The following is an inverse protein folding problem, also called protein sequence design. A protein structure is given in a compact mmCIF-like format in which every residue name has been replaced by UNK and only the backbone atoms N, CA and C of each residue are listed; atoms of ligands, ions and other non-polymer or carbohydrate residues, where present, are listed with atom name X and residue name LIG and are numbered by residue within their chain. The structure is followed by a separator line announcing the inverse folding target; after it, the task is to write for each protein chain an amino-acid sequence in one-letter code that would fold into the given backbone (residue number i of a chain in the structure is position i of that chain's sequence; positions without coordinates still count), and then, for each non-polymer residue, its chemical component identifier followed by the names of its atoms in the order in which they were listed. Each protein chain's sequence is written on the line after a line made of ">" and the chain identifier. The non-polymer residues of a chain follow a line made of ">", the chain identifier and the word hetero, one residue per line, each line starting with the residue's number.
data_IF_556652740640
#
_entry.id   IF_556652740640
#
_cell.length_a   1.000
_cell.length_b   1.000
_cell.length_c   1.000
_cell.angle_alpha   90.00
_cell.angle_beta   90.00
_cell.angle_gamma   90.00
#
_symmetry.space_group_name_H-M   'P 1'
#
loop_
_entity.id
_entity.type
_entity.pdbx_description
1 polymer ?
#
# COMPACT_ATOMS: atom_id res chain seq x y z
N UNK A 1 24.89 -9.27 16.56
CA UNK A 1 25.20 -9.63 15.09
C UNK A 1 23.13 -10.73 15.08
N UNK A 2 22.26 -10.51 14.63
CA UNK A 2 21.09 -11.31 13.91
C UNK A 2 21.03 -10.89 12.74
N UNK A 3 22.03 -11.37 11.89
CA UNK A 3 21.36 -12.07 10.56
C UNK A 3 20.37 -13.36 10.93
N UNK A 4 20.34 -13.57 11.34
CA UNK A 4 19.27 -14.54 11.56
C UNK A 4 17.96 -13.93 12.62
N UNK A 5 17.18 -14.91 12.66
CA UNK A 5 15.80 -14.29 13.32
C UNK A 5 16.25 -14.79 15.10
N UNK A 6 15.66 -13.74 15.58
CA UNK A 6 15.48 -13.70 17.07
C UNK A 6 14.87 -14.57 17.49
N UNK A 7 14.16 -15.22 16.68
CA UNK A 7 12.74 -16.30 17.56
C UNK A 7 11.62 -15.04 17.52
N UNK A 8 11.37 -14.10 17.93
CA UNK A 8 10.61 -13.25 18.11
C UNK A 8 9.79 -13.17 17.01
N UNK A 9 8.28 -13.30 17.24
CA UNK A 9 7.39 -12.89 16.12
C UNK A 9 6.87 -14.41 15.87
N UNK A 10 7.74 -15.63 16.72
CA UNK A 10 7.73 -16.88 16.66
C UNK A 10 8.42 -17.34 15.01
N UNK A 11 9.38 -16.45 14.39
CA UNK A 11 10.06 -17.55 13.63
C UNK A 11 10.85 -18.24 13.93
N UNK A 12 11.73 -19.27 13.14
CA UNK A 12 12.65 -20.16 14.29
C UNK A 12 14.02 -19.28 14.57
N UNK A 13 14.57 -19.37 15.59
CA UNK A 13 15.32 -18.47 16.02
C UNK A 13 16.75 -19.34 15.46
N UNK A 14 17.36 -18.47 14.57
CA UNK A 14 18.60 -18.77 14.32
C UNK A 14 18.11 -18.91 12.51
N UNK A 15 17.03 -19.03 12.35
CA UNK A 15 16.49 -19.00 11.15
C UNK A 15 17.13 -18.05 9.77
N UNK A 16 17.30 -18.51 8.96
CA UNK A 16 18.12 -17.46 7.99
C UNK A 16 17.56 -16.45 6.12
N UNK A 17 16.82 -15.55 7.21
CA UNK A 17 15.98 -14.53 6.75
C UNK A 17 16.59 -14.43 5.55
N UNK A 18 17.76 -14.14 5.18
CA UNK A 18 18.50 -13.42 4.15
C UNK A 18 18.32 -14.35 2.91
N UNK A 19 18.84 -15.50 3.40
CA UNK A 19 18.78 -16.48 1.97
C UNK A 19 17.01 -16.96 1.53
N UNK A 20 16.25 -16.93 2.79
CA UNK A 20 15.17 -17.74 2.66
C UNK A 20 14.39 -16.77 2.29
N UNK A 21 14.01 -15.31 2.17
CA UNK A 21 13.61 -14.67 2.51
C UNK A 21 13.95 -13.13 1.51
N UNK A 22 14.90 -12.39 1.81
CA UNK A 22 15.33 -11.36 0.87
C UNK A 22 16.29 -11.54 -0.66
N UNK A 23 16.65 -12.78 -0.57
CA UNK A 23 17.33 -12.99 -1.96
C UNK A 23 16.09 -13.55 -2.91
N UNK A 24 15.41 -14.58 -2.97
CA UNK A 24 14.40 -15.01 -3.47
C UNK A 24 13.05 -13.44 -4.08
N UNK A 25 12.98 -12.82 -3.20
CA UNK A 25 12.05 -12.22 -3.23
C UNK A 25 12.68 -10.67 -4.27
N UNK A 26 14.13 -10.47 -4.02
CA UNK A 26 15.08 -9.60 -5.00
C UNK A 26 14.95 -10.14 -6.19
N UNK A 27 15.33 -11.32 -6.24
CA UNK A 27 15.75 -12.21 -7.36
C UNK A 27 14.19 -12.21 -8.06
N UNK A 28 13.64 -12.36 -7.97
CA UNK A 28 12.04 -12.46 -8.55
C UNK A 28 11.49 -10.69 -9.07
N UNK A 29 11.42 -10.26 -8.18
CA UNK A 29 11.09 -8.67 -8.28
C UNK A 29 11.71 -8.24 -9.36
N UNK A 30 13.13 -8.01 -9.14
CA UNK A 30 14.27 -6.96 -9.62
C UNK A 30 14.46 -7.84 -11.26
N UNK A 31 14.00 -9.29 -11.25
CA UNK A 31 14.33 -9.73 -12.70
C UNK A 31 13.06 -9.46 -13.55
N UNK A 32 11.99 -9.37 -12.87
CA UNK A 32 11.02 -8.81 -13.97
C UNK A 32 10.89 -7.29 -14.38
N UNK A 33 11.50 -6.82 -12.69
CA UNK A 33 11.77 -5.27 -13.84
C UNK A 33 12.30 -4.90 -15.14
N UNK A 34 13.43 -6.00 -15.59
CA UNK A 34 14.19 -5.63 -16.22
C UNK A 34 14.05 -5.72 -17.33
N UNK A 35 12.41 -6.42 -17.91
CA UNK A 35 11.96 -6.32 -18.91
C UNK A 35 11.54 -5.18 -19.70
N UNK A 36 11.37 -4.38 -18.83
CA UNK A 36 10.99 -2.71 -19.04
C UNK A 36 11.96 -1.48 -18.15
N UNK A 37 12.91 -1.71 -17.42
CA UNK A 37 13.62 -0.82 -16.66
C UNK A 37 14.53 -1.17 -16.56
N UNK A 38 15.40 0.30 -16.45
CA UNK A 38 16.97 -0.31 -15.59
C UNK A 38 16.76 0.03 -14.63
N UNK A 39 17.20 -1.19 -13.25
CA UNK A 39 17.03 -0.98 -11.98
C UNK A 39 18.66 -1.29 -11.70
N UNK A 40 18.53 -0.71 -10.26
CA UNK A 40 19.82 -0.89 -9.54
C UNK A 40 19.09 -1.00 -7.97
N UNK A 41 19.85 -1.51 -7.20
CA UNK A 41 19.48 -2.45 -5.74
C UNK A 41 20.24 -1.43 -4.91
N UNK A 42 19.66 -0.73 -3.75
CA UNK A 42 19.96 -0.21 -2.96
C UNK A 42 19.25 -1.10 -1.29
N UNK A 43 20.82 -2.38 -0.77
CA UNK A 43 19.78 -2.46 0.65
C UNK A 43 20.76 -2.02 1.53
N UNK A 44 19.72 -1.47 3.01
CA UNK A 44 19.99 -1.31 3.88
C UNK A 44 19.80 -2.12 4.83
N UNK A 45 21.11 -2.25 5.51
CA UNK A 45 21.10 -3.01 6.71
C UNK A 45 21.91 -2.64 8.13
N UNK A 46 20.85 -3.14 8.75
CA UNK A 46 21.22 -2.55 10.58
C UNK A 46 22.53 -3.31 11.11
N UNK A 47 23.34 -3.62 9.96
CA UNK A 47 24.41 -4.92 10.71
C UNK A 47 25.92 -4.70 9.44
N UNK A 48 26.94 -5.05 9.47
CA UNK A 48 27.79 -5.18 8.56
C UNK A 48 27.40 -6.99 7.93
N UNK A 49 27.21 -6.47 6.43
CA UNK A 49 27.00 -8.22 5.53
C UNK A 49 28.18 -8.26 5.06
N UNK A 50 28.22 -9.70 5.32
CA UNK A 50 29.82 -10.38 5.21
C UNK A 50 29.63 -10.56 3.55
N UNK A 51 31.00 -10.80 3.24
CA UNK A 51 31.56 -10.74 2.22
C UNK A 51 30.81 -12.08 1.07
N UNK A 52 30.61 -12.79 1.96
CA UNK A 52 29.68 -14.28 1.30
C UNK A 52 28.74 -13.72 0.92
N UNK A 53 27.71 -12.96 1.83
CA UNK A 53 26.06 -12.15 2.18
C UNK A 53 26.01 -11.58 0.70
N UNK A 54 27.08 -10.68 0.60
CA UNK A 54 27.36 -9.93 -0.35
C UNK A 54 26.95 -10.60 -1.64
N UNK A 55 28.36 -11.44 -1.89
CA UNK A 55 28.29 -12.00 -3.07
C UNK A 55 27.04 -13.17 -3.63
N UNK A 56 26.19 -13.98 -2.29
CA UNK A 56 25.07 -14.43 -2.43
C UNK A 56 24.00 -13.64 -3.43
N UNK A 57 24.16 -11.98 -2.47
CA UNK A 57 23.12 -11.35 -3.42
C UNK A 57 23.60 -11.03 -4.82
N UNK A 58 24.62 -10.34 -5.20
CA UNK A 58 24.98 -10.66 -6.07
C UNK A 58 25.26 -11.49 -7.13
N UNK A 59 25.14 -12.41 -6.87
CA UNK A 59 24.76 -14.06 -7.52
C UNK A 59 23.87 -14.37 -7.85
N UNK A 60 22.43 -13.52 -7.09
CA UNK A 60 20.87 -13.64 -7.88
C UNK A 60 20.52 -12.70 -8.67
N UNK A 61 21.36 -11.78 -8.55
CA UNK A 61 21.03 -10.49 -9.13
C UNK A 61 21.44 -10.88 -10.91
N UNK A 62 20.44 -10.15 -11.79
CA UNK A 62 21.06 -9.96 -12.86
C UNK A 62 22.66 -9.29 -13.19
N UNK A 63 23.71 -9.72 -13.98
CA UNK A 63 25.24 -8.78 -14.21
C UNK A 63 24.78 -7.10 -14.62
N UNK A 64 23.93 -6.73 -14.82
CA UNK A 64 23.50 -5.60 -15.49
C UNK A 64 23.13 -4.82 -14.16
N UNK A 65 22.50 -4.98 -13.09
CA UNK A 65 22.06 -4.36 -11.93
C UNK A 65 23.10 -4.14 -10.88
N UNK A 66 23.34 -2.94 -10.24
CA UNK A 66 24.20 -2.18 -9.52
C UNK A 66 23.43 -2.88 -8.10
N UNK A 67 24.36 -3.51 -7.09
CA UNK A 67 23.80 -3.48 -5.97
C UNK A 67 24.75 -2.48 -5.09
N UNK A 68 23.93 -1.52 -4.10
CA UNK A 68 24.80 -0.62 -3.28
C UNK A 68 24.30 -1.22 -1.86
N UNK A 69 25.11 -1.84 -0.79
CA UNK A 69 24.90 -1.82 0.50
C UNK A 69 25.11 -1.06 1.98
N UNK A 70 24.03 -0.21 2.41
CA UNK A 70 24.49 0.37 3.58
C UNK A 70 24.45 -0.63 4.79
N UNK A 71 25.45 -0.42 5.25
CA UNK A 71 26.19 -0.94 6.09
C UNK A 71 26.23 -0.31 7.76
N UNK A 72 25.55 -1.26 8.73
CA UNK A 72 25.70 -0.71 10.22
C UNK A 72 24.76 1.00 9.99
N UNK A 73 23.60 0.87 9.50
CA UNK A 73 22.97 1.63 8.85
C UNK A 73 22.14 1.97 10.36
N UNK A 74 22.60 1.51 11.26
CA UNK A 74 21.27 1.48 12.58
C UNK A 74 20.84 3.41 13.05
N UNK A 75 19.91 3.31 12.66
CA UNK A 75 19.48 5.09 13.28
C UNK A 75 19.54 5.22 14.56
N UNK A 76 20.17 6.34 14.85
CA UNK A 76 19.85 7.17 16.23
C UNK A 76 18.75 7.58 16.25
N UNK A 77 17.95 7.59 17.97
CA UNK A 77 16.68 8.11 18.18
C UNK A 77 16.98 8.69 19.59
N UNK A 78 16.58 9.49 19.96
CA UNK A 78 15.90 9.95 21.81
C UNK A 78 15.75 8.62 22.39
N UNK A 79 16.20 8.46 23.75
CA UNK A 79 15.23 7.57 24.31
C UNK A 79 14.13 8.14 25.06
N UNK A 80 13.06 7.06 24.85
CA UNK A 80 11.38 7.70 25.57
C UNK A 80 11.71 7.94 27.22
N UNK A 81 12.39 7.41 27.92
CA UNK A 81 11.98 7.48 29.21
C UNK A 81 12.05 8.79 29.80
N UNK A 82 12.44 9.93 29.34
CA UNK A 82 12.68 11.20 29.75
C UNK A 82 12.14 12.00 29.11
N UNK A 83 11.07 13.43 29.92
CA UNK A 83 10.75 14.26 29.71
C UNK A 83 10.93 15.40 28.69
N UNK A 84 12.29 15.00 28.95
CA UNK A 84 13.11 15.93 27.99
C UNK A 84 14.34 15.01 27.28
N UNK A 85 14.21 14.50 25.53
CA UNK A 85 14.80 13.39 24.98
C UNK A 85 16.30 13.76 24.88
N UNK A 86 17.34 13.92 25.84
CA UNK A 86 18.63 14.16 25.82
C UNK A 86 19.69 12.76 25.43
N UNK A 87 19.20 11.86 25.66
CA UNK A 87 20.06 11.04 25.24
C UNK A 87 19.78 9.48 24.11
N UNK A 88 20.80 10.11 22.96
CA UNK A 88 20.49 9.48 21.71
C UNK A 88 21.00 7.32 22.20
N UNK A 89 20.21 6.79 21.35
CA UNK A 89 20.30 5.54 21.19
C UNK A 89 20.01 4.84 19.71
N UNK A 90 20.59 3.38 19.41
CA UNK A 90 20.47 3.00 18.46
C UNK A 90 18.78 2.53 18.34
N UNK A 91 18.18 2.98 17.22
CA UNK A 91 17.10 2.38 16.95
C UNK A 91 16.83 1.78 16.06
N UNK A 92 16.46 0.03 15.89
CA UNK A 92 16.80 -0.66 15.15
C UNK A 92 15.01 -0.98 14.54
N UNK A 93 14.09 -0.57 15.44
CA UNK A 93 12.61 -0.44 14.51
C UNK A 93 12.70 0.94 13.91
N UNK A 94 13.34 1.71 13.63
CA UNK A 94 13.15 3.40 12.88
C UNK A 94 14.31 2.55 11.60
N UNK A 95 14.80 1.58 11.20
CA UNK A 95 15.43 1.12 10.07
C UNK A 95 15.28 2.05 8.42
N UNK A 96 14.11 1.32 8.64
CA UNK A 96 13.81 1.86 7.13
C UNK A 96 13.21 3.55 7.13
N UNK A 97 13.97 4.75 8.16
CA UNK A 97 13.98 5.77 7.67
C UNK A 97 15.17 6.11 7.41
N UNK A 98 16.48 5.78 7.45
CA UNK A 98 17.79 5.49 6.16
C UNK A 98 17.18 5.56 4.39
N UNK A 99 16.38 4.77 4.30
CA UNK A 99 15.75 4.59 2.90
C UNK A 99 15.36 6.57 2.30
N UNK A 100 15.43 6.95 3.28
CA UNK A 100 15.20 8.95 2.59
C UNK A 100 16.29 9.37 2.60
N UNK A 101 17.71 8.55 3.21
CA UNK A 101 18.76 9.19 2.84
C UNK A 101 19.07 8.76 1.77
N UNK A 102 18.71 7.50 1.41
CA UNK A 102 19.35 7.28 0.26
C UNK A 102 18.80 7.99 -1.03
N UNK A 103 17.44 8.36 -1.03
CA UNK A 103 16.32 8.75 -2.04
C UNK A 103 16.83 10.04 -2.22
N UNK A 104 17.30 10.73 -0.93
CA UNK A 104 17.88 12.13 -0.98
C UNK A 104 19.08 11.92 -2.03
N UNK A 105 20.44 11.52 -1.41
CA UNK A 105 21.14 11.21 -2.25
C UNK A 105 21.66 11.11 -3.82
N UNK A 106 19.75 10.40 -3.89
CA UNK A 106 20.50 9.65 -5.57
C UNK A 106 18.82 10.50 -6.29
N UNK A 107 18.64 11.25 -5.39
CA UNK A 107 16.73 12.04 -6.24
C UNK A 107 17.00 12.47 -7.82
N UNK A 108 18.40 13.06 -8.11
CA UNK A 108 18.69 13.23 -9.39
C UNK A 108 19.05 12.50 -10.04
N UNK A 109 19.77 11.44 -9.89
CA UNK A 109 20.19 9.93 -10.45
C UNK A 109 18.98 8.78 -11.12
N UNK A 110 17.68 8.80 -10.23
CA UNK A 110 16.67 8.10 -10.83
C UNK A 110 15.53 8.89 -11.16
N UNK A 111 14.60 7.95 -11.83
CA UNK A 111 12.95 8.65 -12.27
C UNK A 111 12.35 8.22 -11.46
N UNK A 112 12.23 6.95 -10.80
CA UNK A 112 11.33 6.18 -9.96
C UNK A 112 12.12 5.86 -8.86
N UNK A 113 11.69 5.81 -7.39
CA UNK A 113 12.08 4.72 -6.79
C UNK A 113 10.84 4.17 -6.00
N UNK A 114 10.89 2.52 -5.88
CA UNK A 114 10.58 1.56 -5.20
C UNK A 114 10.88 1.54 -3.84
N UNK A 115 10.14 1.70 -2.61
CA UNK A 115 10.50 1.29 -0.90
C UNK A 115 9.94 0.64 -0.48
N UNK A 116 9.61 -1.30 -0.54
CA UNK A 116 9.26 -1.46 -0.23
C UNK A 116 10.13 -2.85 1.53
N UNK A 117 9.47 -3.43 1.80
CA UNK A 117 9.65 -4.52 2.82
C UNK A 117 10.14 -5.96 1.92
N UNK A 118 11.24 -6.52 2.90
CA UNK A 118 12.09 -7.80 2.36
C UNK A 118 11.69 -8.80 1.73
N UNK A 119 10.25 -8.78 1.78
CA UNK A 119 8.87 -9.89 1.89
C UNK A 119 8.28 -9.78 0.97
N UNK A 120 8.18 -8.59 0.26
CA UNK A 120 7.07 -8.04 -0.84
C UNK A 120 7.74 -8.13 -2.14
N UNK A 121 7.44 -9.13 -2.71
CA UNK A 121 7.15 -9.20 -4.49
C UNK A 121 6.75 -7.98 -4.68
N UNK A 122 7.50 -7.36 -5.90
CA UNK A 122 7.34 -6.37 -7.00
C UNK A 122 7.78 -6.84 -8.25
N UNK A 123 6.37 -7.15 -9.38
CA UNK A 123 6.88 -7.61 -10.51
C UNK A 123 7.32 -6.23 -11.23
N UNK A 124 7.50 -6.04 -12.57
CA UNK A 124 7.70 -5.00 -13.46
C UNK A 124 5.95 -4.50 -14.07
N UNK A 125 5.65 -5.42 -13.86
CA UNK A 125 3.86 -5.12 -14.49
C UNK A 125 2.88 -4.46 -13.10
N UNK A 126 3.93 -4.31 -11.99
CA UNK A 126 3.60 -3.50 -11.01
C UNK A 126 3.82 -2.08 -11.21
N UNK A 127 5.05 -1.93 -11.34
CA UNK A 127 6.11 -1.00 -11.93
C UNK A 127 5.48 0.08 -12.76
N UNK A 128 4.77 -0.96 -13.83
CA UNK A 128 4.19 -0.14 -15.37
C UNK A 128 2.57 0.70 -14.79
N UNK A 129 2.16 -0.34 -14.12
CA UNK A 129 0.74 -0.10 -13.34
C UNK A 129 0.96 1.36 -12.74
N UNK A 130 1.51 1.28 -11.66
CA UNK A 130 1.92 2.43 -10.72
C UNK A 130 2.34 3.43 -12.34
N UNK A 131 3.29 3.77 -13.32
CA UNK A 131 3.25 4.80 -13.82
C UNK A 131 1.75 5.02 -14.80
N UNK A 132 1.14 4.18 -15.25
CA UNK A 132 0.06 4.29 -15.62
C UNK A 132 -1.31 5.41 -15.08
N UNK A 133 -1.19 4.78 -13.42
CA UNK A 133 -2.04 5.65 -12.83
C UNK A 133 -1.49 6.64 -12.32
N UNK A 134 -0.10 6.75 -12.73
CA UNK A 134 0.56 8.38 -12.07
C UNK A 134 0.47 9.25 -13.39
N UNK A 135 0.34 8.94 -14.64
CA UNK A 135 0.42 9.71 -15.64
C UNK A 135 -1.21 10.42 -15.83
N UNK A 136 -2.06 9.39 -15.53
CA UNK A 136 -4.07 9.61 -15.65
C UNK A 136 -4.27 10.19 -14.66
N UNK A 137 -3.58 10.19 -13.70
CA UNK A 137 -3.46 11.55 -12.15
C UNK A 137 -3.16 12.91 -12.36
N UNK A 138 -1.48 12.87 -12.92
CA UNK A 138 -1.18 13.97 -14.15
C UNK A 138 -2.02 14.77 -14.62
N UNK A 139 -2.44 13.92 -15.75
CA UNK A 139 -3.69 14.45 -16.77
C UNK A 139 -4.77 14.89 -16.56
N UNK A 140 -5.35 14.56 -15.37
CA UNK A 140 -6.62 14.58 -14.36
C UNK A 140 -5.88 16.17 -13.97
N UNK A 141 -5.01 16.29 -13.17
CA UNK A 141 -4.50 17.62 -12.28
C UNK A 141 -4.66 18.79 -13.41
N UNK A 142 -4.17 18.30 -14.71
CA UNK A 142 -4.07 18.99 -15.60
C UNK A 142 -4.88 19.73 -16.05
N UNK A 143 -6.33 18.59 -16.03
CA UNK A 143 -8.02 20.05 -16.56
C UNK A 143 -8.90 20.02 -15.35
N UNK A 144 -7.91 19.30 -14.39
CA UNK A 144 -9.00 20.00 -13.02
C UNK A 144 -9.11 21.37 -13.23
N UNK A 145 -10.20 22.38 -12.13
CA UNK A 145 -10.19 23.22 -11.71
C UNK A 145 -9.36 23.97 -10.82
N UNK A 146 -8.97 25.20 -10.69
CA UNK A 146 -8.27 25.65 -9.40
C UNK A 146 -9.50 26.15 -8.69
N UNK A 147 -10.22 26.41 -8.99
CA UNK A 147 -11.82 27.31 -8.26
C UNK A 147 -12.73 25.90 -7.93
N UNK A 148 -12.67 25.78 -6.58
CA UNK A 148 -13.94 25.11 -6.51
C UNK A 148 -15.21 26.34 -6.56
N UNK A 149 -15.87 26.14 -7.67
CA UNK A 149 -16.74 26.85 -8.00
C UNK A 149 -17.73 27.40 -7.32
N UNK A 150 -17.70 28.39 -6.17
CA UNK A 150 -18.60 29.01 -5.83
C UNK A 150 -19.56 27.33 -4.21
N UNK A 151 -18.97 26.50 -4.83
CA UNK A 151 -19.77 25.21 -3.94
C UNK A 151 -19.20 25.45 -2.27
N UNK A 152 -19.93 25.10 -1.46
CA UNK A 152 -19.33 25.02 0.02
C UNK A 152 -18.33 23.37 0.31
N UNK A 153 -17.36 23.84 0.36
CA UNK A 153 -16.55 22.50 1.10
C UNK A 153 -17.07 21.40 1.30
N UNK A 154 -18.19 21.36 2.60
CA UNK A 154 -19.05 20.53 2.53
C UNK A 154 -19.68 19.88 0.92
N UNK A 155 -20.03 20.66 0.36
CA UNK A 155 -20.48 19.92 -0.65
C UNK A 155 -19.59 19.35 -1.55
N UNK A 156 -18.42 19.30 -1.60
CA UNK A 156 -17.36 18.61 -2.57
C UNK A 156 -17.18 17.41 -1.70
N UNK A 157 -17.14 16.81 -0.67
CA UNK A 157 -16.27 16.18 0.04
C UNK A 157 -18.10 14.95 0.19
N UNK A 158 -18.96 15.68 -0.24
CA UNK A 158 -20.55 14.92 -0.29
C UNK A 158 -20.22 13.93 -1.56
N UNK A 159 -19.61 14.58 -2.85
CA UNK A 159 -19.91 14.43 -3.96
C UNK A 159 -18.69 12.80 -4.06
N UNK A 160 -19.13 11.68 -4.74
CA UNK A 160 -18.60 10.78 -4.79
C UNK A 160 -18.68 10.56 -6.17
N UNK A 161 -19.07 11.46 -6.89
CA UNK A 161 -18.79 11.75 -8.23
C UNK A 161 -18.92 12.98 -8.67
N UNK A 162 -17.97 13.22 -10.23
CA UNK A 162 -17.86 14.72 -11.08
C UNK A 162 -16.35 14.91 -10.98
N UNK A 163 -16.14 16.05 -11.90
CA UNK A 163 -14.76 16.56 -11.41
C UNK A 163 -14.44 16.56 -9.95
N UNK A 164 -12.57 16.61 -10.41
CA UNK A 164 -12.19 16.90 -9.13
C UNK A 164 -11.28 18.15 -9.22
N UNK A 165 -10.99 18.70 -7.94
CA UNK A 165 -10.05 19.95 -8.35
C UNK A 165 -8.69 20.04 -8.56
N UNK A 166 -7.91 20.74 -8.67
CA UNK A 166 -6.62 20.42 -8.70
C UNK A 166 -5.90 19.93 -7.25
N UNK A 167 -6.43 20.41 -6.21
CA UNK A 167 -5.99 20.14 -4.90
C UNK A 167 -6.46 18.88 -4.71
N UNK A 168 -7.78 18.43 -5.24
CA UNK A 168 -8.20 17.01 -4.86
C UNK A 168 -7.57 15.98 -5.41
N UNK A 169 -7.28 16.20 -6.95
CA UNK A 169 -6.01 15.32 -7.36
C UNK A 169 -4.52 15.11 -6.80
N UNK A 170 -4.27 16.44 -6.65
CA UNK A 170 -2.41 16.24 -5.53
C UNK A 170 -2.60 15.68 -4.80
N UNK A 171 -3.62 15.28 -4.41
CA UNK A 171 -2.79 14.23 -2.82
C UNK A 171 -3.33 12.55 -3.64
N UNK A 172 -3.93 12.56 -4.29
CA UNK A 172 -4.30 11.19 -4.93
C UNK A 172 -2.89 10.10 -5.47
N UNK A 173 -2.77 9.25 -5.24
CA UNK A 173 -1.33 8.89 -5.52
C UNK A 173 -2.11 6.92 -5.65
N UNK A 174 -1.22 6.12 -6.73
CA UNK A 174 -1.59 4.51 -6.87
C UNK A 174 -1.19 4.11 -5.63
N UNK A 175 -2.24 3.27 -5.27
CA UNK A 175 -2.89 2.40 -4.00
C UNK A 175 -2.05 0.39 -4.14
N UNK A 176 -1.58 0.36 -2.85
CA UNK A 176 -1.41 -1.40 -3.41
C UNK A 176 -2.34 -2.06 -1.91
N UNK A 177 -2.30 -3.67 -2.39
CA UNK A 177 -3.21 -4.10 -1.35
C UNK A 177 -2.24 -5.32 -1.16
N UNK A 178 -1.68 -5.53 0.35
CA UNK A 178 -1.03 -6.90 0.49
C UNK A 178 -2.21 -7.97 0.73
N UNK A 179 -1.43 -8.91 0.11
CA UNK A 179 -2.11 -10.16 -0.05
C UNK A 179 -1.11 -11.61 0.84
N UNK A 180 -1.22 -12.61 0.91
CA UNK A 180 -0.40 -13.62 1.57
C UNK A 180 -1.77 -14.85 0.62
N UNK A 181 -1.04 -16.07 0.38
CA UNK A 181 -1.44 -17.13 -0.04
C UNK A 181 -0.97 -18.42 0.54
N UNK A 182 -2.66 -18.82 1.16
CA UNK A 182 -2.62 -19.97 1.82
C UNK A 182 -1.93 -20.78 1.48
N UNK A 183 -1.15 -21.40 2.98
CA UNK A 183 -0.34 -22.04 3.62
C UNK A 183 -1.00 -23.66 3.20
N UNK A 184 -0.18 -24.70 2.96
CA UNK A 184 -0.58 -25.77 3.21
C UNK A 184 -1.19 -26.64 4.42
N UNK A 185 -2.82 -26.67 4.90
CA UNK A 185 -3.03 -27.03 6.19
C UNK A 185 -3.77 -25.76 6.69
N UNK A 186 -3.15 -24.21 6.74
CA UNK A 186 -4.02 -23.50 6.72
C UNK A 186 -5.30 -23.09 6.17
N UNK A 187 -6.11 -22.46 7.10
CA UNK A 187 -7.31 -22.29 7.29
C UNK A 187 -8.06 -20.64 7.42
N UNK A 188 -8.43 -19.92 6.83
CA UNK A 188 -8.85 -18.07 6.92
C UNK A 188 -9.81 -18.46 8.38
N UNK A 189 -9.80 -17.39 9.20
CA UNK A 189 -10.53 -17.48 10.71
C UNK A 189 -11.30 -16.36 9.94
N UNK A 190 -12.28 -16.69 9.65
CA UNK A 190 -13.36 -15.91 9.52
C UNK A 190 -13.80 -14.67 10.56
N UNK A 191 -13.67 -13.92 11.24
CA UNK A 191 -14.06 -13.21 12.76
C UNK A 191 -14.99 -12.59 12.65
N UNK A 192 -15.39 -12.22 11.36
CA UNK A 192 -16.52 -11.01 10.59
C UNK A 192 -17.87 -11.80 10.11
N UNK A 193 -18.26 -12.34 10.21
CA UNK A 193 -19.66 -12.80 10.48
C UNK A 193 -20.91 -11.42 9.98
N UNK A 194 -20.74 -10.52 10.48
CA UNK A 194 -20.74 -9.20 10.62
C UNK A 194 -20.54 -8.37 9.00
N UNK A 195 -19.80 -8.97 8.31
CA UNK A 195 -19.59 -8.25 7.33
C UNK A 195 -20.91 -8.58 6.13
N UNK A 196 -21.75 -7.42 5.96
CA UNK A 196 -23.55 -7.52 5.50
C UNK A 196 -23.43 -7.24 4.32
N UNK A 197 -22.25 -7.23 3.60
CA UNK A 197 -22.00 -6.76 2.12
C UNK A 197 -22.23 -8.16 1.14
N UNK A 198 -23.30 -7.92 0.56
CA UNK A 198 -23.63 -9.32 0.04
C UNK A 198 -22.52 -9.63 -0.99
N UNK A 199 -22.36 -10.67 -1.73
CA UNK A 199 -21.22 -11.20 -2.40
C UNK A 199 -21.90 -10.61 -3.95
N UNK A 200 -21.40 -10.29 -4.82
CA UNK A 200 -21.54 -9.79 -6.61
C UNK A 200 -20.93 -10.31 -7.74
N UNK A 201 -20.87 -11.00 -7.96
CA UNK A 201 -19.86 -11.68 -8.97
C UNK A 201 -19.99 -11.09 -10.72
N UNK A 202 -21.13 -10.33 -10.72
CA UNK A 202 -21.83 -10.13 -12.13
C UNK A 202 -21.41 -8.26 -12.09
N UNK A 203 -19.95 -7.74 -12.57
CA UNK A 203 -20.02 -6.68 -12.95
C UNK A 203 -20.58 -6.04 -13.75
N UNK A 204 -21.45 -6.25 -14.95
CA UNK A 204 -22.15 -5.70 -15.91
C UNK A 204 -23.69 -6.00 -15.65
N UNK A 205 -24.46 -5.15 -15.53
CA UNK A 205 -26.31 -5.22 -15.74
C UNK A 205 -26.33 -6.44 -16.98
N UNK A 206 -25.29 -6.45 -18.15
CA UNK A 206 -25.85 -7.27 -19.24
C UNK A 206 -25.30 -8.54 -19.12
N UNK A 207 -24.38 -8.71 -18.46
CA UNK A 207 -23.25 -9.82 -18.10
C UNK A 207 -23.17 -11.08 -17.24
N UNK A 208 -24.18 -12.41 -17.54
CA UNK A 208 -24.32 -13.10 -16.29
C UNK A 208 -22.34 -13.81 -16.22
N UNK A 209 -21.71 -13.48 -17.12
CA UNK A 209 -20.30 -14.04 -16.66
C UNK A 209 -19.76 -13.58 -15.24
N UNK A 210 -19.16 -14.19 -14.39
CA UNK A 210 -18.40 -14.29 -13.41
C UNK A 210 -17.59 -14.17 -13.72
N UNK A 211 -16.70 -12.62 -13.21
CA UNK A 211 -15.28 -12.09 -13.33
C UNK A 211 -14.27 -12.43 -11.98
N UNK A 212 -13.52 -13.04 -12.82
CA UNK A 212 -12.63 -13.50 -11.21
C UNK A 212 -11.17 -12.62 -11.77
N UNK A 213 -10.71 -12.18 -10.69
CA UNK A 213 -9.17 -11.66 -10.55
C UNK A 213 -8.54 -12.49 -11.32
N UNK A 214 -7.20 -11.98 -11.42
CA UNK A 214 -6.08 -12.60 -12.62
C UNK A 214 -5.05 -12.71 -11.66
N UNK A 215 -4.69 -13.83 -10.19
CA UNK A 215 -3.42 -13.45 -9.66
C UNK A 215 -2.50 -13.82 -10.44
N UNK A 216 -2.06 -13.53 -11.41
CA UNK A 216 -0.70 -14.00 -12.31
C UNK A 216 0.47 -12.33 -12.12
N UNK A 217 -0.41 -11.65 -12.57
CA UNK A 217 0.70 -10.55 -11.77
C UNK A 217 1.13 -10.34 -10.17
N UNK A 218 0.12 -10.42 -9.81
CA UNK A 218 0.51 -9.95 -8.02
C UNK A 218 1.64 -11.34 -7.51
N UNK A 219 1.17 -12.50 -8.31
CA UNK A 219 1.07 -13.59 -7.01
C UNK A 219 1.81 -14.60 -7.77
N UNK A 220 1.99 -15.00 -8.87
CA UNK A 220 2.91 -16.43 -9.46
C UNK A 220 4.34 -15.65 -9.90
N UNK A 221 4.67 -16.31 -9.12
CA UNK A 221 6.27 -16.28 -9.17
C UNK A 221 7.37 -17.49 -10.21
N UNK A 222 8.50 -16.92 -10.50
CA UNK A 222 9.43 -18.40 -11.08
C UNK A 222 9.51 -19.42 -10.36
N UNK A 223 9.96 -20.58 -10.99
CA UNK A 223 9.85 -22.15 -10.02
C UNK A 223 11.43 -22.01 -9.72
N UNK A 224 11.82 -21.40 -9.89
CA UNK A 224 13.55 -21.14 -9.05
C UNK A 224 13.47 -20.23 -7.32
N UNK A 225 12.36 -19.31 -7.62
CA UNK A 225 11.94 -18.37 -6.58
C UNK A 225 11.00 -19.24 -5.60
N UNK A 226 9.84 -19.76 -6.11
CA UNK A 226 9.56 -20.91 -5.42
C UNK A 226 10.65 -22.17 -4.93
N UNK A 227 11.28 -22.63 -5.65
CA UNK A 227 11.96 -24.06 -4.94
C UNK A 227 12.69 -23.19 -3.85
N UNK A 228 13.44 -22.30 -3.78
CA UNK A 228 14.40 -21.40 -3.12
C UNK A 228 13.14 -21.42 -1.53
N UNK A 229 12.52 -21.35 -1.45
CA UNK A 229 11.40 -21.28 -0.47
C UNK A 229 10.24 -22.09 -0.70
N UNK A 230 9.90 -22.79 0.61
CA UNK A 230 8.34 -23.55 0.04
C UNK A 230 6.97 -23.04 1.04
N UNK A 231 7.48 -21.80 1.85
CA UNK A 231 6.37 -21.25 1.88
C UNK A 231 5.88 -19.77 0.36
N UNK A 232 6.65 -20.30 -0.25
CA UNK A 232 6.47 -19.34 -1.71
C UNK A 232 5.89 -20.29 -2.78
N UNK A 233 4.48 -20.26 -2.56
CA UNK A 233 3.38 -21.10 -3.69
C UNK A 233 3.90 -20.37 -4.62
N UNK A 234 4.10 -21.45 -5.99
CA UNK A 234 4.87 -21.14 -7.39
C UNK A 234 3.50 -19.94 -8.03
N UNK A 235 2.16 -20.76 -8.19
CA UNK A 235 1.09 -19.84 -8.91
C UNK A 235 0.08 -19.91 -8.02
N UNK A 236 -0.26 -19.29 -6.54
CA UNK A 236 -1.59 -19.75 -5.89
C UNK A 236 -2.46 -19.28 -6.86
N UNK A 237 -3.70 -19.80 -6.91
CA UNK A 237 -4.86 -19.53 -7.04
C UNK A 237 -5.42 -18.21 -6.62
N UNK A 238 -6.53 -17.74 -7.70
CA UNK A 238 -7.14 -16.51 -6.60
C UNK A 238 -7.97 -17.18 -5.38
N UNK A 239 -8.33 -17.85 -5.14
CA UNK A 239 -9.37 -18.57 -4.19
C UNK A 239 -8.29 -18.33 -2.92
N UNK A 240 -7.07 -19.21 -2.75
CA UNK A 240 -5.80 -19.20 -2.09
C UNK A 240 -5.23 -17.56 -1.61
N UNK A 241 -5.92 -16.51 -1.98
CA UNK A 241 -5.45 -15.02 -1.49
C UNK A 241 -6.26 -14.76 -0.96
N UNK A 242 -5.46 -13.96 0.44
CA UNK A 242 -6.24 -13.41 1.29
C UNK A 242 -5.70 -11.88 1.60
N UNK A 243 -6.41 -11.23 2.10
CA UNK A 243 -6.59 -9.81 2.80
C UNK A 243 -6.12 -9.88 4.09
N UNK A 244 -5.47 -8.91 4.91
CA UNK A 244 -5.17 -8.96 6.28
C UNK A 244 -5.80 -7.64 6.40
N UNK A 245 -6.49 -7.16 7.65
CA UNK A 245 -6.72 -6.07 8.19
C UNK A 245 -6.96 -4.88 7.31
N UNK A 246 -6.78 -5.25 6.06
CA UNK A 246 -8.31 -4.57 5.18
C UNK A 246 -9.65 -4.82 4.72
N UNK A 247 -10.63 -3.91 6.04
CA UNK A 247 -11.74 -4.02 5.90
C UNK A 247 -13.02 -2.68 5.03
N UNK A 248 -13.78 -3.54 4.53
CA UNK A 248 -14.44 -2.61 3.64
C UNK A 248 -15.31 -1.39 4.36
N UNK A 249 -15.44 -1.56 5.77
CA UNK A 249 -15.67 -0.28 6.69
C UNK A 249 -15.06 0.89 6.54
N UNK A 250 -14.00 0.60 6.20
CA UNK A 250 -12.82 2.02 5.96
C UNK A 250 -12.50 1.97 4.60
N UNK A 251 -13.28 1.66 3.46
CA UNK A 251 -12.54 2.33 1.95
C UNK A 251 -14.37 2.92 1.97
N UNK A 252 -13.97 3.59 0.72
CA UNK A 252 -14.75 3.78 -0.04
C UNK A 252 -14.62 4.17 -1.76
N UNK A 253 -15.68 3.91 -2.07
CA UNK A 253 -15.56 4.35 -3.90
C UNK A 253 -15.63 5.53 -4.22
N UNK A 254 -15.46 5.65 -5.24
CA UNK A 254 -15.57 7.18 -6.46
C UNK A 254 -15.47 6.73 -7.56
N UNK A 255 -16.35 7.35 -8.45
CA UNK A 255 -16.48 7.68 -9.69
C UNK A 255 -15.54 8.70 -10.44
N UNK A 256 -14.35 8.67 -11.18
CA UNK A 256 -13.85 10.05 -11.65
C UNK A 256 -14.32 9.60 -13.39
N UNK A 257 -15.05 10.81 -13.63
CA UNK A 257 -15.66 10.91 -14.97
C UNK A 257 -14.37 11.34 -16.42
N UNK A 258 -14.90 10.38 -17.17
CA UNK A 258 -13.85 11.57 -18.54
C UNK A 258 -12.31 10.96 -18.09
N UNK A 259 -12.06 9.83 -17.25
CA UNK A 259 -10.80 8.85 -16.55
C UNK A 259 -10.63 7.12 -17.53
N UNK A 260 -9.11 7.20 -17.29
CA UNK A 260 -9.19 5.18 -17.28
C UNK A 260 -9.18 4.87 -16.40
N UNK A 261 -9.16 5.54 -15.19
CA UNK A 261 -9.93 4.95 -13.77
C UNK A 261 -10.96 4.70 -14.00
N UNK A 262 -12.01 5.29 -14.01
CA UNK A 262 -12.94 4.69 -13.86
C UNK A 262 -13.71 5.27 -12.54
N UNK A 263 -14.22 3.84 -11.89
CA UNK A 263 -14.64 4.03 -10.77
C UNK A 263 -13.03 3.33 -9.94
N UNK A 264 -13.07 4.00 -8.52
CA UNK A 264 -11.94 3.53 -7.88
C UNK A 264 -12.41 3.26 -6.45
N UNK A 265 -11.33 2.32 -5.89
CA UNK A 265 -11.35 2.40 -4.72
C UNK A 265 -10.44 3.64 -3.67
N UNK A 266 -10.99 4.14 -2.90
CA UNK A 266 -10.46 5.20 -1.68
C UNK A 266 -9.95 4.19 -1.13
N UNK A 267 -8.11 4.20 -0.36
CA UNK A 267 -8.10 4.18 0.67
C UNK A 267 -7.66 5.57 1.49
N UNK A 268 -8.65 5.62 2.13
CA UNK A 268 -8.51 7.27 3.10
C UNK A 268 -7.48 7.53 3.55
N UNK A 269 -6.82 8.63 3.12
CA UNK A 269 -5.65 9.23 4.05
C UNK A 269 -6.43 9.92 5.29
N UNK A 270 -5.88 10.64 6.20
CA UNK A 270 -6.33 10.22 7.66
C UNK A 270 -6.79 11.46 8.16
N UNK A 271 -6.83 12.19 7.04
CA UNK A 271 -7.26 14.04 7.40
C UNK A 271 -8.19 14.77 7.05
N UNK A 272 -9.31 15.66 8.02
CA UNK A 272 -10.42 15.70 7.79
C UNK A 272 -10.51 16.81 6.48
N UNK A 273 -9.50 17.26 6.43
CA UNK A 273 -10.04 19.04 5.80
C UNK A 273 -9.23 18.68 4.12
N UNK A 274 -9.00 17.22 3.98
CA UNK A 274 -8.59 17.29 2.45
C UNK A 274 -9.07 16.00 1.97
N UNK A 275 -9.97 15.38 2.20
CA UNK A 275 -10.39 13.96 1.31
C UNK A 275 -11.31 14.21 0.41
N UNK A 276 -10.89 13.49 -0.29
CA UNK A 276 -11.68 13.54 -1.95
C UNK A 276 -12.93 12.60 -1.54
N UNK A 277 -13.83 13.52 -1.95
CA UNK A 277 -15.28 12.91 -1.72
C UNK A 277 -15.65 11.34 -2.30
N UNK A 278 -16.51 10.87 -1.41
CA UNK A 278 -16.49 9.22 -1.89
C UNK A 278 -17.78 8.71 -1.04
N UNK A 279 -18.25 7.83 -1.68
CA UNK A 279 -19.50 6.35 -1.38
C UNK A 279 -18.51 5.46 -0.30
N UNK A 280 -19.40 5.90 1.04
CA UNK A 280 -19.51 4.77 1.64
C UNK A 280 -20.36 4.03 2.07
N UNK A 281 -20.23 2.55 2.03
CA UNK A 281 -20.97 1.55 2.06
C UNK A 281 -21.99 1.53 3.33
N UNK A 282 -21.40 2.70 4.28
CA UNK A 282 -22.48 2.34 6.00
C UNK A 282 -23.97 3.42 5.35
N UNK A 283 -23.81 4.15 4.13
CA UNK A 283 -24.94 4.37 3.53
C UNK A 283 -26.31 3.49 3.07
N UNK A 284 -25.27 2.04 2.66
CA UNK A 284 -26.31 1.56 2.42
C UNK A 284 -26.75 0.42 3.78
N UNK A 285 -26.19 0.33 4.95
CA UNK A 285 -26.93 0.19 6.18
C UNK A 285 -25.96 -1.18 6.28
N UNK A 286 -24.87 -1.23 5.43
CA UNK A 286 -23.82 -2.57 5.58
C UNK A 286 -23.17 -2.41 7.42
N UNK A 287 -23.24 -1.25 7.54
CA UNK A 287 -22.35 -0.54 8.67
C UNK A 287 -23.00 0.25 9.63
N UNK A 288 -22.19 0.65 10.33
CA UNK A 288 -22.67 1.63 11.80
C UNK A 288 -22.84 2.95 10.74
N UNK A 289 -23.71 4.01 11.73
CA UNK A 289 -24.17 5.54 11.18
C UNK A 289 -22.66 6.34 10.54
N UNK A 290 -21.72 5.99 10.80
CA UNK A 290 -20.41 6.74 10.85
C UNK A 290 -19.13 5.71 10.53
N UNK A 291 -18.40 6.17 9.24
CA UNK A 291 -17.05 6.01 9.27
C UNK A 291 -16.32 5.41 9.99
N UNK A 292 -15.40 4.28 10.01
CA UNK A 292 -14.60 3.87 11.43
C UNK A 292 -13.31 5.61 11.18
N UNK A 293 -13.34 5.55 12.46
CA UNK A 293 -11.65 6.31 12.72
C UNK A 293 -10.82 6.08 11.59
N UNK A 294 -10.21 6.87 11.01
CA UNK A 294 -9.39 6.64 9.60
C UNK A 294 -8.33 6.81 10.46
N UNK A 295 -8.23 7.50 12.33
CA UNK A 295 -6.76 7.63 12.82
C UNK A 295 -6.23 6.12 13.52
N UNK A 296 -7.05 5.31 13.50
CA UNK A 296 -6.53 3.60 13.97
C UNK A 296 -5.77 3.04 12.84
N UNK A 297 -4.93 2.95 13.45
CA UNK A 297 -3.92 2.42 12.43
C UNK A 297 -4.09 1.42 11.61
N UNK A 298 -5.21 0.01 12.12
CA UNK A 298 -6.08 -0.56 11.43
C UNK A 298 -6.54 -0.74 10.21
N UNK A 299 -6.78 0.66 9.96
CA UNK A 299 -7.42 0.85 8.88
C UNK A 299 -6.88 1.76 7.75
N UNK A 300 -4.67 1.88 8.19
CA UNK A 300 -3.82 2.57 7.63
C UNK A 300 -3.84 1.46 6.23
N UNK A 301 -4.26 0.00 6.34
CA UNK A 301 -3.97 -0.95 5.13
C UNK A 301 -2.22 -0.83 5.21
N UNK A 302 -1.28 -1.43 6.27
CA UNK A 302 0.08 -1.40 5.64
C UNK A 302 0.45 -1.85 4.43
N UNK A 303 0.56 -1.51 3.27
CA UNK A 303 1.17 -2.16 2.02
C UNK A 303 2.44 -2.10 1.61
N UNK A 304 3.12 -2.29 3.00
CA UNK A 304 4.54 -3.09 2.91
C UNK A 304 5.87 -2.10 2.74
N UNK A 305 5.08 -0.94 1.78
CA UNK A 305 6.35 -0.30 0.80
C UNK A 305 5.47 1.17 0.02
N UNK A 306 6.08 1.75 -0.94
CA UNK A 306 5.01 2.53 -1.38
C UNK A 306 6.45 2.87 -2.91
N UNK A 307 6.26 3.62 -3.70
CA UNK A 307 6.75 3.84 -4.95
C UNK A 307 6.23 5.29 -5.48
N UNK A 308 7.08 6.00 -5.60
CA UNK A 308 7.19 7.66 -6.27
C UNK A 308 8.16 7.75 -7.15
N UNK A 309 7.43 8.70 -8.35
CA UNK A 309 8.57 9.59 -9.32
C UNK A 309 9.06 10.75 -8.34
N UNK A 310 10.17 10.86 -8.75
CA UNK A 310 11.46 11.76 -8.59
C UNK A 310 10.49 13.06 -8.49
N UNK A 311 9.41 13.82 -9.08
CA UNK A 311 8.71 14.49 -9.21
C UNK A 311 8.05 14.66 -8.17
N UNK A 312 6.85 12.91 -8.03
CA UNK A 312 6.29 13.38 -6.71
C UNK A 312 6.31 13.23 -5.86
N UNK A 313 8.24 12.85 -5.84
CA UNK A 313 8.80 12.99 -4.14
C UNK A 313 9.38 14.76 -3.75
N UNK A 314 9.69 15.48 -4.94
CA UNK A 314 9.78 16.48 -4.56
C UNK A 314 8.55 17.14 -4.23
N UNK A 315 7.01 16.77 -5.10
CA UNK A 315 5.83 18.07 -4.80
C UNK A 315 5.75 17.52 -3.62
N UNK A 316 5.38 15.63 -2.65
CA UNK A 316 5.12 15.45 -1.37
C UNK A 316 5.78 16.24 -0.40
N UNK A 317 7.08 16.43 -0.58
CA UNK A 317 8.20 16.90 0.41
C UNK A 317 7.68 18.73 0.83
N UNK A 318 7.84 19.23 -0.79
CA UNK A 318 7.22 20.77 -0.59
C UNK A 318 5.79 21.33 -0.09
N UNK A 319 4.76 20.36 -0.69
CA UNK A 319 3.53 20.55 -0.54
C UNK A 319 2.53 20.11 0.69
N UNK A 320 2.62 18.42 0.80
CA UNK A 320 1.78 17.52 0.75
C UNK A 320 2.40 17.02 3.21
N UNK A 321 3.75 16.83 2.92
CA UNK A 321 4.36 16.34 4.32
C UNK A 321 5.27 17.45 5.21
N UNK A 322 4.12 17.31 6.05
CA UNK A 322 4.30 18.09 7.14
C UNK A 322 5.80 17.83 8.09
N UNK A 323 6.78 18.75 7.51
CA UNK A 323 8.44 18.67 8.11
C UNK A 323 9.26 18.30 6.79
N UNK A 324 8.24 17.83 5.36
CA UNK A 324 9.58 17.24 4.56
C UNK A 324 9.29 15.67 4.74
N UNK A 325 9.28 15.06 2.92
CA UNK A 325 9.58 13.82 3.18
C UNK A 325 10.97 13.00 3.07
N UNK A 326 11.91 14.01 2.60
CA UNK A 326 12.85 13.92 2.68
C UNK A 326 13.83 14.35 3.89
N UNK A 327 15.35 14.22 4.82
CA UNK A 327 15.69 14.85 5.01
C UNK A 327 16.70 16.54 4.76
N UNK A 328 16.81 17.12 5.66
CA UNK A 328 16.59 17.00 7.41
C UNK A 328 15.02 17.15 7.22
N UNK A 329 14.68 16.66 8.52
CA UNK A 329 13.25 16.42 8.98
C UNK A 329 13.18 17.98 9.35
N UNK A 330 11.97 18.81 9.17
CA UNK A 330 11.37 19.80 9.64
C UNK A 330 10.40 19.57 11.12
N UNK A 331 9.90 20.59 11.48
CA UNK A 331 8.58 20.85 12.33
C UNK A 331 7.34 20.53 11.54
N UNK A 332 6.71 19.86 11.98
CA UNK A 332 6.49 19.30 13.09
C UNK A 332 6.92 18.16 13.68
N UNK A 333 7.93 17.67 12.91
CA UNK A 333 8.36 16.68 13.75
C UNK A 333 9.48 17.10 15.07
N UNK A 334 9.02 16.47 16.16
CA UNK A 334 9.54 16.98 17.68
C UNK A 334 11.45 16.64 17.81
N UNK A 335 12.40 17.13 17.50
CA UNK A 335 13.72 16.20 17.55
C UNK A 335 14.54 16.38 16.51
N UNK A 336 13.85 16.75 15.31
CA UNK A 336 14.67 16.65 13.69
C UNK A 336 14.44 15.24 13.16
N UNK A 337 12.92 14.42 13.64
CA UNK A 337 12.53 13.09 13.49
C UNK A 337 13.39 12.30 13.74
N UNK A 338 13.90 12.60 14.99
CA UNK A 338 14.41 11.06 15.44
C UNK A 338 13.10 10.82 17.12
N UNK A 339 12.37 11.08 16.86
CA UNK A 339 11.19 10.84 18.12
C UNK A 339 10.25 9.44 17.60
N UNK A 340 10.14 9.27 16.15
CA UNK A 340 8.88 8.34 15.61
C UNK A 340 10.05 7.03 15.33
N UNK A 341 9.32 6.07 16.22
CA UNK A 341 10.38 4.76 15.98
C UNK A 341 9.51 3.82 15.79
N UNK A 342 8.48 4.19 14.79
CA UNK A 342 7.72 2.64 14.24
C UNK A 342 8.25 2.45 12.74
N UNK A 343 8.59 1.31 12.69
CA UNK A 343 8.89 0.81 11.12
C UNK A 343 7.77 1.39 10.00
N UNK A 344 6.37 1.12 10.83
CA UNK A 344 5.13 1.25 9.90
C UNK A 344 5.02 2.61 9.63
N UNK A 345 5.48 3.77 9.67
CA UNK A 345 6.00 5.84 10.15
C UNK A 345 7.02 5.03 8.70
N UNK A 346 7.85 4.80 8.95
CA UNK A 346 9.16 5.39 8.04
C UNK A 346 8.75 4.73 6.71
N UNK A 347 8.63 3.53 6.70
CA UNK A 347 8.13 2.41 5.45
C UNK A 347 7.34 3.27 4.73
N UNK A 348 6.59 4.17 4.66
CA UNK A 348 5.71 4.90 3.68
C UNK A 348 4.05 4.60 4.22
N UNK A 349 3.81 4.16 5.66
CA UNK A 349 2.28 3.79 5.39
C UNK A 349 1.76 4.86 6.26
N UNK A 350 2.75 5.17 7.90
CA UNK A 350 1.81 5.61 8.23
C UNK A 350 2.23 7.51 7.98
N UNK A 351 3.54 7.72 7.77
CA UNK A 351 3.93 8.95 7.27
C UNK A 351 3.17 9.43 6.13
N UNK A 352 2.82 8.52 4.97
CA UNK A 352 2.24 9.49 3.70
C UNK A 352 1.30 9.05 3.67
N UNK A 353 0.16 8.63 4.46
CA UNK A 353 -1.24 8.52 4.86
C UNK A 353 -1.54 8.46 5.81
N UNK A 354 -1.17 8.76 6.97
CA UNK A 354 -1.88 8.84 8.34
C UNK A 354 -1.42 10.15 8.72
N UNK A 355 -2.28 10.84 9.82
CA UNK A 355 -2.41 12.06 10.71
C UNK A 355 -0.97 12.43 10.98
N UNK A 356 -0.39 13.70 10.71
CA UNK A 356 0.50 14.76 10.56
C UNK A 356 1.68 13.85 9.81
N UNK A 357 1.20 13.40 8.56
CA UNK A 357 1.92 12.95 8.15
C UNK A 357 1.76 13.83 6.58
N UNK A 358 1.80 13.32 4.96
CA UNK A 358 1.82 13.55 3.65
C UNK A 358 0.05 14.06 3.89
N UNK A 359 -1.06 12.95 4.50
CA UNK A 359 -2.22 12.75 4.39
C UNK A 359 -2.74 12.51 2.67
N UNK A 360 -2.00 11.72 1.56
CA UNK A 360 -1.87 11.22 0.75
C UNK A 360 -3.30 10.15 0.61
N UNK A 361 -3.74 10.34 -0.59
CA UNK A 361 -5.02 8.99 -0.48
C UNK A 361 -4.98 8.15 -1.71
N UNK A 362 -5.22 6.50 -1.23
CA UNK A 362 -4.35 5.92 -2.56
C UNK A 362 -5.72 5.79 -3.27
N UNK A 363 -5.92 5.64 -4.77
CA UNK A 363 -6.32 5.14 -5.36
C UNK A 363 -6.41 3.78 -6.30
N UNK A 364 -7.09 3.13 -6.32
CA UNK A 364 -7.36 1.61 -6.93
C UNK A 364 -8.36 1.77 -7.89
N UNK A 365 -7.85 1.38 -9.25
CA UNK A 365 -8.95 1.44 -10.18
C UNK A 365 -9.71 0.00 -9.76
N UNK A 366 -10.76 -0.10 -10.04
CA UNK A 366 -11.63 -1.01 -9.97
C UNK A 366 -12.17 -1.58 -11.61
N UNK A 367 -11.43 -1.35 -12.83
CA UNK A 367 -11.41 -2.25 -13.50
C UNK A 367 -10.48 -3.93 -13.22
N UNK A 368 -11.09 -4.92 -13.87
CA UNK A 368 -10.99 -6.03 -13.42
C UNK A 368 -9.55 -6.39 -13.78
N UNK A 369 -9.07 -5.90 -14.94
CA UNK A 369 -7.99 -6.43 -15.95
C UNK A 369 -6.87 -5.00 -15.42
N UNK A 370 -7.40 -4.21 -13.97
CA UNK A 370 -6.44 -3.39 -13.54
C UNK A 370 -6.37 -3.36 -12.03
N UNK A 371 -7.23 -4.07 -11.68
CA UNK A 371 -7.19 -4.17 -9.99
C UNK A 371 -6.41 -5.40 -9.53
N UNK A 372 -6.56 -6.43 -10.22
CA UNK A 372 -4.89 -7.30 -9.87
C UNK A 372 -3.74 -6.90 -9.77
N UNK A 373 -3.41 -5.65 -10.45
CA UNK A 373 -2.32 -4.89 -10.98
C UNK A 373 -1.68 -4.41 -9.64
N UNK A 374 -2.72 -4.02 -8.67
CA UNK A 374 -2.76 -3.07 -7.62
C UNK A 374 -2.34 -4.45 -6.15
N UNK A 375 -1.95 -5.72 -6.26
CA UNK A 375 -2.31 -6.67 -5.67
C UNK A 375 -0.85 -6.63 -4.97
N UNK A 376 0.14 -6.88 -4.06
CA UNK A 376 1.29 -7.09 -3.79
C UNK A 376 1.16 -8.08 -2.79
N UNK A 377 2.37 -9.23 -3.37
CA UNK A 377 2.22 -10.66 -2.48
C UNK A 377 3.32 -10.24 -1.43
N UNK A 378 3.07 -10.33 -0.51
CA UNK A 378 3.54 -10.72 0.86
C UNK A 378 4.34 -12.05 0.72
N UNK A 379 4.99 -12.64 0.98
CA UNK A 379 5.59 -13.71 0.69
C UNK A 379 6.19 -14.68 1.82
N UNK A 380 6.05 -13.40 2.97
CA UNK A 380 6.87 -14.57 4.50
C UNK A 380 5.76 -14.89 4.88
N UNK A 381 4.25 -14.83 4.92
CA UNK A 381 3.33 -15.48 5.11
C UNK A 381 2.96 -15.45 6.38
N UNK A 382 3.51 -14.47 7.23
CA UNK A 382 3.91 -14.54 8.59
C UNK A 382 2.98 -14.77 9.36
N UNK A 383 1.68 -14.06 9.30
CA UNK A 383 0.24 -14.12 9.89
C UNK A 383 -0.01 -15.27 9.99
N UNK A 384 0.02 -16.06 8.92
CA UNK A 384 -0.28 -17.42 8.75
C UNK A 384 0.60 -18.51 9.59
N UNK A 385 1.20 -18.17 10.35
CA UNK A 385 2.35 -18.79 11.14
C UNK A 385 2.50 -18.39 12.25
N UNK A 386 2.34 -17.53 13.00
CA UNK A 386 1.70 -17.16 14.05
C UNK A 386 0.37 -17.97 14.47
N UNK A 387 0.38 -18.60 15.83
CA UNK A 387 -1.54 -18.55 16.21
C UNK A 387 -1.83 -17.63 16.96
N UNK A 388 -0.85 -16.33 17.81
CA UNK A 388 -1.51 -14.91 18.16
C UNK A 388 -2.20 -14.25 17.36
N UNK A 389 -1.77 -14.22 15.97
CA UNK A 389 -1.59 -13.76 15.00
C UNK A 389 -3.46 -14.23 14.01
N UNK A 390 -3.16 -15.27 14.04
CA UNK A 390 -4.38 -16.54 13.22
C UNK A 390 -5.75 -15.94 14.02
N UNK A 391 -5.86 -16.10 15.62
CA UNK A 391 -6.71 -15.63 16.06
C UNK A 391 -7.42 -14.37 15.92
N UNK A 392 -6.66 -13.40 16.00
CA UNK A 392 -7.21 -12.06 16.32
C UNK A 392 -7.25 -11.02 14.71
N UNK A 393 -6.64 -11.81 14.02
CA UNK A 393 -7.10 -11.03 12.49
C UNK A 393 -8.02 -12.12 11.67
N UNK A 394 -9.18 -10.76 11.26
CA UNK A 394 -9.39 -11.43 10.44
C UNK A 394 -9.31 -11.60 8.67
N UNK A 395 -9.26 -12.79 8.43
CA UNK A 395 -8.43 -13.22 7.08
C UNK A 395 -9.75 -12.80 5.62
N UNK A 396 -9.43 -12.32 4.39
CA UNK A 396 -10.58 -12.49 3.19
C UNK A 396 -10.11 -12.95 2.64
N UNK A 397 -10.71 -13.56 1.57
CA UNK A 397 -10.52 -13.87 0.31
C UNK A 397 -10.70 -12.77 -0.42
N UNK A 398 -9.65 -12.77 -1.67
CA UNK A 398 -9.95 -11.13 -2.28
C UNK A 398 -10.64 -11.01 -3.59
N UNK A 399 -11.04 -12.61 -3.98
CA UNK A 399 -11.85 -12.57 -4.16
C UNK A 399 -13.35 -12.25 -4.12
N UNK A 400 -14.47 -12.46 -2.96
CA UNK A 400 -14.83 -12.31 -2.36
C UNK A 400 -14.83 -11.02 -1.57
N UNK A 401 -13.60 -9.72 -1.25
CA UNK A 401 -13.69 -9.00 -1.19
C UNK A 401 -14.09 -7.90 -2.39
N UNK A 402 -13.41 -8.05 -3.49
CA UNK A 402 -13.84 -8.00 -4.79
C UNK A 402 -15.00 -7.59 -5.37
N UNK A 403 -15.83 -9.02 -5.41
CA UNK A 403 -17.38 -9.05 -5.83
C UNK A 403 -18.30 -7.97 -4.36
N UNK A 404 -17.44 -7.92 -3.41
CA UNK A 404 -18.10 -6.99 -2.26
C UNK A 404 -18.29 -5.25 -2.50
N UNK A 405 -16.64 -5.10 -3.15
CA UNK A 405 -17.01 -3.99 -3.69
C UNK A 405 -17.78 -3.69 -4.86
N UNK A 406 -17.75 -4.79 -5.71
CA UNK A 406 -19.06 -4.24 -6.72
C UNK A 406 -20.42 -4.00 -6.60
N UNK A 407 -20.44 -4.47 -5.43
CA UNK A 407 -22.13 -4.65 -4.65
C UNK A 407 -22.23 -2.95 -4.09
N UNK A 408 -21.21 -2.87 -3.58
CA UNK A 408 -21.13 -0.78 -3.33
C UNK A 408 -20.81 -0.20 -4.28
N UNK A 409 -20.61 -0.44 -5.46
CA UNK A 409 -20.65 0.20 -6.95
C UNK A 409 -21.81 0.16 -6.99
N UNK A 410 -21.99 -0.90 -7.40
CA UNK A 410 -23.85 -0.51 -7.52
C UNK A 410 -24.52 0.28 -7.44
N UNK A 411 -24.53 -0.23 -5.68
CA UNK A 411 -25.43 1.05 -4.82
C UNK A 411 -25.42 2.20 -4.89
N UNK A 412 -23.99 2.69 -5.48
CA UNK A 412 -23.69 4.04 -5.52
C UNK A 412 -23.69 4.35 -6.88
N UNK A 413 -23.58 3.79 -7.99
CA UNK A 413 -24.53 3.56 -9.43
C UNK A 413 -25.80 4.46 -8.76
N UNK A 414 -26.87 3.45 -8.38
CA UNK A 414 -28.12 3.70 -8.44
C UNK A 414 -28.09 4.65 -7.15
N UNK A 415 -27.58 5.17 -6.81
CA UNK A 415 -27.35 6.55 -5.82
C UNK A 415 -27.19 7.72 -6.46
N UNK A 416 -26.43 7.66 -7.42
CA UNK A 416 -26.04 8.78 -8.76
C UNK A 416 -27.20 8.66 -9.32
N UNK A 417 -27.76 7.32 -9.41
CA UNK A 417 -28.81 8.27 -10.81
C UNK A 417 -29.78 8.41 -10.51
N UNK A 418 -30.24 8.46 -9.02
CA UNK A 418 -31.34 8.93 -7.99
C UNK A 418 -31.02 10.81 -7.98
N UNK A 419 -29.59 11.18 -7.31
CA UNK A 419 -29.49 12.81 -7.39
C UNK A 419 -29.50 13.13 -8.65
N UNK A 420 -28.89 12.64 -9.81
CA UNK A 420 -29.22 13.58 -10.75
C UNK A 420 -30.55 13.54 -11.50
N UNK A 421 -31.22 12.71 -10.78
CA UNK A 421 -32.87 12.22 -11.38
C UNK A 421 -33.64 13.98 -10.46
N UNK A 422 -33.16 14.33 -9.23
CA UNK A 422 -34.38 14.38 -8.54
C UNK A 422 -33.24 15.29 -7.80
N UNK A 423 -32.00 15.94 -7.92
CA UNK A 423 -31.40 16.64 -6.67
C UNK A 423 -30.72 15.99 -5.71
N UNK A 424 -29.75 16.14 -5.21
CA UNK A 424 -28.92 16.20 -3.86
C UNK A 424 -29.54 15.83 -2.63
N UNK A 425 -29.60 15.04 -1.82
CA UNK A 425 -30.30 14.77 -0.54
C UNK A 425 -31.56 14.60 -0.45
N UNK A 426 -32.20 13.84 -1.09
CA UNK A 426 -33.10 13.16 -0.86
C UNK A 426 -33.38 11.96 -0.60
N UNK A 427 -33.78 11.51 0.28
CA UNK A 427 -33.64 10.19 1.16
C UNK A 427 -34.95 9.33 0.91
N UNK A 428 -34.79 8.25 0.51
CA UNK A 428 -36.06 7.72 0.24
C UNK A 428 -36.08 6.63 1.17
N UNK A 429 -37.31 6.36 1.93
CA UNK A 429 -37.61 5.89 3.49
C UNK A 429 -38.28 4.90 2.89
#
# INVERSE_FOLDING_TARGET
>A
MVEYDHGKRQMIKGGDRFSTSLVPVLRESVTSMLESFDVDVFLIAHFQVSKNRRQEIERALPTSVSLQVWEDATPLGYRSEHKQPTVLENMMNALSRQHRFVIKDNLLAYDLFLNFEDDMIVHGAHVQQFLNVTYELERLYEQASNHSQHRRAVDEEADFYGPLTKRRVSILVPGWMRVEAALPGWQPHDLNSNDHVPLNPHWNENNRALVKLDPTVCCHVRNDTAAANTHIPRSPPITDLFLWETSLDALSLRQIPHSSLGWVVLQAGNYMNKKVGSYWSGRDGYFADQPPSLTKGRYANNQGGWMATRWQIFNWHNEHCKGGLLPPFEYPFRSDGLDRRTVEFWSGGIHLFGIGGCNLQRVIPMDPNQFGKHLLYHSSNNKQRSPNVQHRFASRSIQHFWEQLNTIKQNAEVTKRVEIKYGKGIKYG
#
